data_IF_105026482520
#
_entry.id   IF_105026482520
#
_cell.length_a   1.000
_cell.length_b   1.000
_cell.length_c   1.000
_cell.angle_alpha   90.00
_cell.angle_beta   90.00
_cell.angle_gamma   90.00
#
_symmetry.space_group_name_H-M   'P 1'
#
loop_
_entity.id
_entity.type
_entity.pdbx_description
1 polymer ?
#
# COMPACT_ATOMS: atom_id res chain seq x y z
N UNK A 1 27.27 -12.28 8.18
CA UNK A 1 26.22 -11.87 8.29
C UNK A 1 25.02 -12.64 7.05
N UNK A 2 24.24 -13.28 8.04
CA UNK A 2 23.45 -14.07 6.93
C UNK A 2 22.20 -12.98 6.43
N UNK A 3 22.31 -11.93 5.15
CA UNK A 3 20.96 -11.68 4.80
C UNK A 3 19.99 -12.15 4.61
N UNK A 4 19.05 -12.12 5.24
CA UNK A 4 17.97 -12.75 5.85
C UNK A 4 17.04 -11.99 4.34
N UNK A 5 17.02 -12.69 3.28
CA UNK A 5 16.39 -12.35 1.64
C UNK A 5 14.86 -12.69 2.69
N UNK A 6 14.51 -11.84 2.63
CA UNK A 6 12.80 -11.48 3.12
C UNK A 6 12.08 -11.95 1.93
N UNK A 7 11.55 -13.00 1.57
CA UNK A 7 10.92 -13.66 -0.08
C UNK A 7 9.85 -12.52 0.04
N UNK A 8 10.20 -11.42 -0.83
CA UNK A 8 9.41 -10.33 -1.47
C UNK A 8 8.03 -11.25 -2.30
N UNK A 9 6.75 -10.96 -1.39
CA UNK A 9 5.98 -11.25 -2.25
C UNK A 9 5.22 -9.83 -3.40
N UNK A 10 4.82 -10.16 -4.54
CA UNK A 10 4.03 -9.65 -5.10
C UNK A 10 2.28 -9.41 -5.64
N UNK A 11 2.16 -8.32 -6.06
CA UNK A 11 0.80 -8.71 -6.50
C UNK A 11 0.11 -7.19 -7.40
N UNK A 12 -0.34 -8.07 -8.81
CA UNK A 12 -0.82 -6.98 -9.28
C UNK A 12 -2.16 -6.24 -8.82
N UNK A 13 -2.61 -4.85 -8.80
CA UNK A 13 -3.56 -3.97 -8.32
C UNK A 13 -4.49 -4.25 -9.70
N UNK A 14 -3.40 -3.55 -11.03
CA UNK A 14 -4.39 -3.30 -12.10
C UNK A 14 -3.53 -3.31 -13.32
N UNK A 15 -4.18 -3.87 -14.41
CA UNK A 15 -3.52 -3.70 -15.74
C UNK A 15 -4.88 -2.33 -16.89
N UNK A 16 -3.71 -1.91 -16.98
CA UNK A 16 -4.85 -0.69 -18.45
C UNK A 16 -3.97 -0.76 -19.41
N UNK A 17 -5.19 -0.71 -20.63
CA UNK A 17 -4.47 -0.14 -21.55
C UNK A 17 -4.63 0.97 -21.55
N UNK A 18 -3.41 1.50 -22.14
CA UNK A 18 -2.95 3.25 -22.87
C UNK A 18 -2.90 2.97 -24.21
N UNK A 19 -3.66 3.66 -24.79
CA UNK A 19 -3.15 4.55 -26.14
C UNK A 19 -2.57 5.92 -26.54
N UNK A 20 -1.44 6.32 -27.47
CA UNK A 20 -1.08 7.03 -27.84
C UNK A 20 -0.84 7.26 -29.01
N UNK A 21 -2.07 8.98 -29.18
CA UNK A 21 -2.33 9.06 -31.00
C UNK A 21 -0.90 9.71 -31.44
N UNK A 22 -0.77 9.16 -32.84
CA UNK A 22 0.40 9.69 -33.40
C UNK A 22 0.35 9.55 -34.99
N UNK A 23 0.54 10.49 -35.80
CA UNK A 23 0.74 10.55 -37.17
C UNK A 23 0.51 8.92 -37.69
N UNK A 24 -0.90 8.86 -38.41
CA UNK A 24 -0.87 7.31 -39.04
C UNK A 24 -1.32 6.00 -37.98
N UNK A 25 -1.99 6.98 -36.70
CA UNK A 25 -2.81 5.67 -36.08
C UNK A 25 -2.51 5.90 -34.23
N UNK A 26 -2.84 4.70 -33.99
CA UNK A 26 -2.78 4.96 -32.23
C UNK A 26 -1.32 3.83 -31.79
N UNK A 27 -0.97 3.84 -30.97
CA UNK A 27 0.27 2.98 -30.37
C UNK A 27 -0.20 2.91 -29.07
N UNK A 28 -0.42 1.54 -28.73
CA UNK A 28 -0.72 1.15 -27.48
C UNK A 28 0.21 0.58 -26.26
N UNK A 29 -0.01 0.78 -25.34
CA UNK A 29 1.06 0.27 -24.55
C UNK A 29 0.20 -0.30 -23.26
N UNK A 30 0.50 -1.36 -22.01
CA UNK A 30 0.03 -1.48 -21.13
C UNK A 30 0.32 -1.15 -20.08
N UNK A 31 -0.28 0.01 -18.91
CA UNK A 31 0.01 0.17 -18.13
C UNK A 31 -0.27 -0.98 -16.91
N UNK A 32 0.55 -1.06 -15.73
CA UNK A 32 1.00 -1.98 -14.74
C UNK A 32 0.94 -1.31 -13.37
N UNK A 33 0.25 -1.43 -12.63
CA UNK A 33 0.42 -1.19 -10.87
C UNK A 33 0.74 -1.96 -9.90
N UNK A 34 2.01 -2.65 -9.57
CA UNK A 34 2.37 -3.51 -8.57
C UNK A 34 2.28 -3.29 -7.28
N UNK A 35 1.86 -4.16 -6.52
CA UNK A 35 2.46 -3.96 -4.74
C UNK A 35 3.33 -4.88 -4.25
N UNK A 36 4.36 -4.68 -4.15
CA UNK A 36 5.07 -5.54 -3.49
C UNK A 36 5.26 -5.42 -2.12
N UNK A 37 5.09 -6.66 -0.80
CA UNK A 37 5.45 -7.01 0.23
C UNK A 37 6.25 -7.73 0.72
N UNK A 38 6.76 -7.59 2.24
CA UNK A 38 7.24 -9.23 2.61
C UNK A 38 6.31 -9.92 3.99
N UNK A 39 5.31 -8.98 3.77
CA UNK A 39 4.19 -9.45 5.22
C UNK A 39 4.74 -9.48 6.33
N UNK A 40 5.80 -8.44 6.52
CA UNK A 40 6.47 -8.18 8.36
C UNK A 40 6.70 -6.57 8.45
N UNK A 41 5.58 -5.44 7.22
CA UNK A 41 5.95 -4.23 7.39
C UNK A 41 6.40 -3.90 6.53
N UNK A 42 6.80 -4.32 5.38
CA UNK A 42 7.62 -3.63 4.29
C UNK A 42 6.69 -3.87 3.29
N UNK A 43 6.49 -2.51 2.60
CA UNK A 43 5.55 -2.19 1.24
C UNK A 43 6.30 -1.49 0.12
N UNK A 44 6.05 -1.58 -1.29
CA UNK A 44 6.63 -0.79 -1.85
C UNK A 44 5.31 -0.96 -3.05
N UNK A 45 5.51 0.31 -3.93
CA UNK A 45 4.54 0.36 -4.53
C UNK A 45 5.33 1.27 -5.88
N UNK A 46 4.82 0.17 -7.31
CA UNK A 46 5.51 0.01 -8.56
C UNK A 46 4.56 0.58 -9.83
N UNK A 47 4.43 1.44 -10.70
CA UNK A 47 4.16 1.30 -11.88
C UNK A 47 5.03 0.61 -12.66
N UNK A 48 4.45 0.14 -14.26
CA UNK A 48 5.30 -0.27 -15.28
C UNK A 48 4.51 -0.34 -16.52
N UNK A 49 5.52 1.13 -17.64
CA UNK A 49 4.58 0.38 -18.99
C UNK A 49 5.22 -0.29 -19.71
N UNK A 50 4.94 -1.03 -20.31
CA UNK A 50 5.64 -1.38 -21.53
C UNK A 50 4.39 -2.08 -22.82
N UNK A 51 4.87 -2.39 -24.08
CA UNK A 51 3.92 -2.98 -25.26
C UNK A 51 3.63 -4.34 -24.68
N UNK A 52 4.19 -4.81 -24.10
CA UNK A 52 3.53 -6.19 -23.49
C UNK A 52 3.20 -5.92 -21.71
N UNK A 53 2.06 -6.67 -21.62
CA UNK A 53 2.29 -7.11 -20.20
C UNK A 53 3.38 -7.55 -19.18
N UNK A 54 4.23 -9.42 -19.35
CA UNK A 54 4.87 -9.35 -18.48
C UNK A 54 6.25 -8.07 -18.57
N UNK A 55 6.38 -7.77 -19.96
CA UNK A 55 7.60 -6.65 -19.46
C UNK A 55 7.16 -5.49 -18.61
N UNK A 56 5.83 -4.86 -18.63
CA UNK A 56 5.07 -4.06 -18.05
C UNK A 56 5.45 -4.32 -16.11
N UNK A 57 4.76 -6.00 -15.75
CA UNK A 57 4.79 -6.13 -14.80
C UNK A 57 6.46 -6.11 -14.06
N UNK A 58 7.04 -6.72 -15.05
CA UNK A 58 8.78 -6.53 -14.50
C UNK A 58 9.25 -5.64 -14.52
N UNK A 59 9.14 -4.40 -15.16
CA UNK A 59 9.81 -2.77 -14.58
C UNK A 59 8.75 -2.45 -13.46
N UNK A 60 7.28 -2.56 -13.49
CA UNK A 60 6.25 -2.13 -12.06
C UNK A 60 6.93 -2.64 -10.80
N UNK A 61 7.43 -4.09 -11.02
CA UNK A 61 8.04 -5.36 -9.65
C UNK A 61 9.25 -4.31 -9.81
N UNK A 62 10.26 -3.90 -10.46
CA UNK A 62 11.61 -3.50 -10.01
C UNK A 62 11.17 -2.30 -9.49
N UNK A 63 10.51 -1.72 -9.81
CA UNK A 63 10.08 -0.03 -9.51
C UNK A 63 9.47 -0.19 -7.81
N UNK A 64 8.68 -1.12 -7.43
CA UNK A 64 8.24 -1.52 -6.45
C UNK A 64 9.26 -1.65 -5.24
N UNK A 65 10.35 -2.50 -5.52
CA UNK A 65 11.41 -3.05 -4.66
C UNK A 65 12.55 -2.29 -4.33
N UNK A 66 12.90 -0.74 -5.30
CA UNK A 66 13.36 0.43 -5.02
C UNK A 66 12.70 1.48 -4.03
N UNK A 67 11.13 1.43 -4.23
CA UNK A 67 10.59 2.02 -3.19
C UNK A 67 10.06 1.58 -1.72
N UNK A 68 10.40 1.04 -1.77
CA UNK A 68 9.99 -0.05 -0.28
C UNK A 68 10.10 0.77 1.10
N UNK A 69 9.00 0.78 2.16
CA UNK A 69 8.67 1.66 2.94
C UNK A 69 8.02 0.72 4.12
N UNK A 70 8.66 0.95 5.05
CA UNK A 70 8.54 0.28 6.85
C UNK A 70 7.24 0.87 6.85
N UNK A 71 6.40 0.21 7.85
CA UNK A 71 5.24 0.53 7.86
C UNK A 71 4.94 -0.16 9.44
N UNK A 72 4.06 0.68 10.61
CA UNK A 72 4.29 0.50 12.09
C UNK A 72 2.78 -0.77 11.73
N UNK A 73 2.76 -1.46 12.48
CA UNK A 73 1.89 -2.97 12.78
C UNK A 73 2.08 -2.85 14.07
N UNK A 74 0.99 -3.03 14.97
CA UNK A 74 0.45 -2.94 16.38
C UNK A 74 -0.01 -4.39 16.60
N UNK A 75 0.19 -5.81 17.08
CA UNK A 75 -0.69 -7.04 17.01
C UNK A 75 -1.60 -7.26 16.39
N UNK A 76 -1.13 -6.87 14.66
CA UNK A 76 -1.21 -7.72 13.56
C UNK A 76 -2.30 -6.49 12.92
N UNK A 77 -2.66 -5.67 13.90
CA UNK A 77 -3.68 -4.60 13.53
C UNK A 77 -2.94 -2.94 13.23
N UNK A 78 -3.49 -2.17 12.90
CA UNK A 78 -2.82 -0.61 12.89
C UNK A 78 -3.08 0.03 13.94
N UNK A 79 -1.86 0.98 14.25
CA UNK A 79 -1.53 1.44 15.90
C UNK A 79 -3.36 2.12 16.11
N UNK A 80 -3.57 3.07 14.81
CA UNK A 80 -4.66 3.89 14.97
C UNK A 80 -5.68 4.26 13.53
N UNK A 81 -6.54 5.01 13.87
CA UNK A 81 -7.94 5.22 12.80
C UNK A 81 -7.06 6.09 12.07
N UNK A 82 -7.25 6.26 10.51
CA UNK A 82 -6.59 7.57 9.63
C UNK A 82 -7.41 7.74 9.02
N UNK A 83 -7.13 8.80 8.39
CA UNK A 83 -8.30 8.86 7.17
C UNK A 83 -7.72 10.14 6.34
N UNK A 84 -6.98 9.88 5.16
CA UNK A 84 -5.75 10.13 4.02
C UNK A 84 -6.40 10.59 2.65
N UNK A 85 -5.70 11.30 2.17
CA UNK A 85 -6.30 12.11 0.60
C UNK A 85 -4.74 11.93 -0.04
N UNK A 86 -5.18 10.98 -1.51
CA UNK A 86 -4.13 11.73 -2.47
C UNK A 86 -4.76 12.10 -3.77
N UNK A 87 -4.29 13.00 -4.00
CA UNK A 87 -5.49 13.96 -4.97
C UNK A 87 -6.83 13.82 -4.91
N UNK A 88 -7.79 13.14 -5.43
CA UNK A 88 -9.48 13.07 -5.18
C UNK A 88 -9.70 11.72 -4.75
N UNK A 89 -8.88 10.89 -4.23
CA UNK A 89 -8.94 9.61 -3.61
C UNK A 89 -8.85 9.79 -2.34
N UNK A 90 -9.74 9.50 -1.13
CA UNK A 90 -9.93 9.44 0.29
C UNK A 90 -10.11 8.22 0.91
N UNK A 91 -8.84 7.32 1.30
CA UNK A 91 -8.93 6.10 2.23
C UNK A 91 -8.99 6.66 3.67
N UNK A 92 -9.60 5.52 4.32
CA UNK A 92 -10.22 5.77 5.85
C UNK A 92 -10.30 4.42 6.37
N UNK A 93 -8.74 3.80 7.03
CA UNK A 93 -8.43 3.52 7.87
C UNK A 93 -8.50 2.92 9.20
N UNK A 94 -9.12 1.83 9.95
CA UNK A 94 -9.70 2.00 10.87
C UNK A 94 -9.09 0.22 11.76
N UNK A 95 -7.90 0.11 12.81
CA UNK A 95 -8.12 -1.32 13.14
C UNK A 95 -9.33 -1.79 13.35
N UNK A 96 -9.34 -3.14 13.73
CA UNK A 96 -10.32 -4.40 13.74
C UNK A 96 -9.48 -5.08 14.73
N UNK A 97 -10.64 -5.92 15.83
CA UNK A 97 -10.69 -6.82 16.07
C UNK A 97 -9.91 -7.96 16.09
N UNK A 98 -9.13 -8.89 16.53
CA UNK A 98 -8.53 -10.17 15.98
C UNK A 98 -9.56 -11.05 15.40
N UNK A 99 -9.68 -11.41 14.14
CA UNK A 99 -10.54 -12.70 13.72
C UNK A 99 -11.26 -11.90 12.91
N UNK A 100 -11.27 -10.84 12.39
CA UNK A 100 -12.08 -9.39 11.21
C UNK A 100 -11.61 -9.83 10.17
N UNK A 101 -10.05 -9.87 10.12
CA UNK A 101 -9.97 -9.90 8.52
C UNK A 101 -9.45 -9.04 8.00
N UNK A 102 -9.07 -8.82 6.93
CA UNK A 102 -8.93 -7.92 6.13
C UNK A 102 -10.24 -7.80 5.21
N UNK A 103 -10.89 -6.38 5.54
CA UNK A 103 -12.23 -5.73 4.82
C UNK A 103 -12.07 -4.31 4.36
N UNK A 104 -11.81 -4.82 3.13
CA UNK A 104 -11.11 -3.87 2.22
C UNK A 104 -11.35 -3.58 0.69
N UNK A 105 -11.74 -2.43 -0.20
CA UNK A 105 -11.58 -2.50 -1.74
C UNK A 105 -10.68 -3.20 -2.24
N UNK A 106 -10.84 -3.54 -3.73
CA UNK A 106 -9.89 -3.94 -4.71
C UNK A 106 -8.40 -3.54 -4.51
N UNK A 107 -8.64 -2.48 -4.59
CA UNK A 107 -7.23 -1.37 -4.68
C UNK A 107 -6.39 -1.40 -3.51
N UNK A 108 -6.96 -1.51 -1.85
CA UNK A 108 -6.60 -1.16 -0.99
C UNK A 108 -6.16 -2.53 -0.12
N UNK A 109 -6.46 -3.54 0.06
CA UNK A 109 -6.67 -5.01 -0.05
C UNK A 109 -5.19 -5.79 -0.07
N UNK A 110 -5.15 -5.31 -1.20
CA UNK A 110 -3.01 -5.99 -1.51
C UNK A 110 -2.31 -5.38 -1.22
N UNK A 111 -2.53 -3.82 -0.91
CA UNK A 111 -1.45 -3.24 0.06
C UNK A 111 -1.11 -3.29 1.50
N UNK A 112 -2.66 -3.98 2.21
CA UNK A 112 -3.00 -4.38 3.84
C UNK A 112 -2.38 -5.48 3.61
N UNK A 113 -2.54 -6.78 3.00
CA UNK A 113 -1.99 -7.41 2.96
C UNK A 113 -0.47 -8.20 2.93
N UNK A 114 0.08 -7.71 1.73
CA UNK A 114 1.43 -7.85 1.84
C UNK A 114 2.16 -6.70 2.23
N UNK A 115 1.07 -6.00 3.22
CA UNK A 115 2.10 -4.80 4.73
C UNK A 115 2.22 -6.00 5.74
N UNK A 116 1.40 -7.09 5.89
CA UNK A 116 1.22 -8.12 6.71
C UNK A 116 0.25 -7.46 7.74
N UNK A 117 -0.85 -6.22 7.47
CA UNK A 117 -1.77 -6.48 8.25
C UNK A 117 -2.89 -7.51 8.22
N UNK A 118 -3.10 -7.99 9.30
CA UNK A 118 -4.14 -9.40 9.59
C UNK A 118 -5.67 -8.93 10.01
N UNK A 119 -5.80 -8.08 10.37
CA UNK A 119 -7.15 -7.48 11.04
C UNK A 119 -7.19 -5.74 10.52
N UNK A 120 -8.46 -5.53 9.74
CA UNK A 120 -8.10 -3.93 9.81
C UNK A 120 -9.49 -3.33 8.54
N UNK A 121 -10.36 -2.98 9.05
CA UNK A 121 -11.52 -2.44 7.92
C UNK A 121 -11.37 -0.88 7.20
N UNK A 122 -11.45 -0.87 6.36
CA UNK A 122 -10.84 0.42 5.46
C UNK A 122 -12.18 0.51 4.31
N UNK A 123 -12.25 1.81 4.23
CA UNK A 123 -13.27 2.41 2.91
C UNK A 123 -12.62 3.72 1.97
N UNK A 124 -12.96 3.21 0.89
CA UNK A 124 -12.79 3.76 0.28
C UNK A 124 -14.14 5.73 -0.37
N UNK A 125 -13.60 6.58 -0.49
CA UNK A 125 -14.40 7.36 -0.93
C UNK A 125 -13.59 8.18 -1.97
N UNK A 126 -14.42 9.15 -2.58
CA UNK A 126 -13.94 10.09 -3.48
C UNK A 126 -14.03 9.09 -4.99
N UNK A 127 -12.16 9.22 -5.54
CA UNK A 127 -11.90 8.84 -7.18
C UNK A 127 -11.80 7.28 -6.59
N UNK A 128 -12.25 6.62 -7.58
CA UNK A 128 -11.81 4.80 -7.67
C UNK A 128 -10.69 4.59 -7.92
N UNK A 129 -9.91 5.43 -8.92
CA UNK A 129 -8.88 5.39 -9.31
C UNK A 129 -7.73 4.45 -8.28
N UNK A 130 -7.18 3.36 -9.48
CA UNK A 130 -6.43 2.13 -8.08
C UNK A 130 -5.22 2.91 -8.05
N UNK A 131 -4.30 3.70 -9.28
CA UNK A 131 -3.51 4.40 -8.73
C UNK A 131 -3.17 5.04 -7.52
N UNK A 132 -4.34 5.89 -7.00
CA UNK A 132 -4.88 7.22 -6.66
C UNK A 132 -5.35 6.56 -5.29
N UNK A 133 -5.94 5.47 -5.60
CA UNK A 133 -6.15 4.82 -4.15
C UNK A 133 -5.06 4.03 -3.25
N UNK A 134 -4.63 3.39 -4.30
CA UNK A 134 -3.04 2.66 -3.25
C UNK A 134 -2.38 3.41 -3.12
N UNK A 135 -1.65 4.54 -3.59
CA UNK A 135 -0.58 5.81 -3.02
C UNK A 135 -1.26 6.72 -1.73
N UNK A 136 -3.09 6.41 -1.33
CA UNK A 136 -3.58 7.03 -0.58
C UNK A 136 -2.97 5.98 0.71
N UNK A 137 -3.49 4.66 0.20
CA UNK A 137 -3.33 3.87 1.42
C UNK A 137 -1.81 3.71 1.63
N UNK A 138 -0.99 4.06 0.79
CA UNK A 138 0.57 3.94 1.37
C UNK A 138 1.15 4.93 2.17
N UNK A 139 0.41 6.33 1.68
CA UNK A 139 0.49 7.53 2.53
C UNK A 139 0.09 7.14 4.21
N UNK A 140 -1.25 6.62 4.02
CA UNK A 140 -1.87 6.74 5.34
C UNK A 140 -0.87 5.89 6.40
N UNK A 141 -0.57 4.78 6.00
CA UNK A 141 0.64 3.47 6.21
C UNK A 141 1.72 4.61 6.93
N UNK A 142 2.30 5.51 5.97
CA UNK A 142 3.77 5.77 6.66
C UNK A 142 3.41 7.22 7.73
N UNK A 143 2.26 7.59 7.54
CA UNK A 143 1.92 8.06 8.22
C UNK A 143 1.53 8.09 9.84
N UNK A 144 1.51 6.64 9.94
CA UNK A 144 1.27 6.02 11.15
C UNK A 144 1.90 6.01 11.92
N UNK A 145 1.84 6.12 13.40
CA UNK A 145 2.90 6.28 14.50
C UNK A 145 2.32 5.02 15.66
N UNK A 146 3.50 4.29 16.09
CA UNK A 146 3.29 3.70 17.48
C UNK A 146 2.75 4.36 18.46
N UNK A 147 2.40 3.35 19.35
CA UNK A 147 2.32 4.29 20.88
C UNK A 147 3.22 4.49 21.67
N UNK A 148 4.34 4.01 21.17
CA UNK A 148 5.93 4.02 22.07
C UNK A 148 6.61 5.15 21.54
N UNK A 149 6.54 5.67 19.95
CA UNK A 149 6.72 7.00 19.32
C UNK A 149 5.77 8.35 20.13
N UNK A 150 4.65 7.78 19.74
CA UNK A 150 3.67 9.21 20.71
C UNK A 150 4.14 9.22 22.26
N UNK A 151 4.57 8.50 22.88
CA UNK A 151 4.93 8.46 24.56
C UNK A 151 6.23 9.33 24.42
N UNK A 152 7.52 8.53 24.03
CA UNK A 152 8.69 9.37 23.81
C UNK A 152 8.34 11.16 22.94
N UNK A 153 7.56 11.11 22.34
CA UNK A 153 7.05 12.43 21.72
C UNK A 153 6.76 13.13 23.32
N UNK A 154 5.66 13.16 23.58
CA UNK A 154 5.26 13.48 24.85
C UNK A 154 5.72 13.68 26.17
N UNK A 155 6.68 12.66 26.37
CA UNK A 155 7.32 12.43 27.34
C UNK A 155 6.60 11.79 28.67
N UNK A 156 6.06 10.89 28.03
CA UNK A 156 4.65 10.27 28.68
C UNK A 156 4.78 8.97 28.77
N UNK A 157 4.61 7.99 29.66
CA UNK A 157 4.28 6.42 29.41
C UNK A 157 3.63 5.95 28.49
N UNK A 158 3.95 5.04 27.94
CA UNK A 158 2.82 4.39 26.92
C UNK A 158 1.31 3.63 27.57
N UNK A 159 1.13 4.07 28.81
CA UNK A 159 0.32 3.41 29.80
C UNK A 159 -1.10 4.58 30.03
N UNK A 160 0.17 6.31 30.07
CA UNK A 160 -0.91 7.30 30.19
C UNK A 160 -1.31 7.50 28.70
N UNK A 161 -0.70 6.82 27.64
CA UNK A 161 -1.27 7.88 26.26
C UNK A 161 -2.51 6.65 25.89
N UNK A 162 -2.40 5.28 26.36
CA UNK A 162 -3.36 4.62 25.69
C UNK A 162 -4.48 4.52 26.64
N UNK A 163 -4.78 5.07 27.95
CA UNK A 163 -5.54 5.65 28.55
C UNK A 163 -6.80 6.80 27.58
#
# INVERSE_FOLDING_TARGET
MTENKQELKEKVVNVARVAKVVKGGRTFRFSVLVVVGDGAGHIGVGTGKSAEVPEAIKKATDEAKKNLVEVSIVNGTLPHEITTNFGSAKVILKPAVEGTGVIAGGAVRPVLELAGVKDVTAKTLGSRNSRNVVYATLKALKSMRTPEEVARLRGKTVEEILK
#
